data_IF_374208642616
#
_entry.id   IF_374208642616
#
_cell.length_a   1.000
_cell.length_b   1.000
_cell.length_c   1.000
_cell.angle_alpha   90.00
_cell.angle_beta   90.00
_cell.angle_gamma   90.00
#
_symmetry.space_group_name_H-M   'P 1'
#
loop_
_entity.id
_entity.type
_entity.pdbx_description
1 polymer ?
#
# COMPACT_ATOMS: atom_id res chain seq x y z
N UNK A 1 0.15 8.95 9.23
CA UNK A 1 1.45 10.23 9.28
C UNK A 1 2.45 9.58 9.36
N UNK A 2 3.08 8.99 10.45
CA UNK A 2 4.67 8.75 11.43
C UNK A 2 4.84 7.79 10.33
N UNK A 3 4.02 6.83 9.90
CA UNK A 3 4.63 5.89 8.95
C UNK A 3 4.75 5.92 7.33
N UNK A 4 4.59 7.42 7.16
CA UNK A 4 4.70 7.79 5.97
C UNK A 4 6.03 8.58 5.70
N UNK A 5 6.53 8.85 6.50
CA UNK A 5 8.08 8.88 6.99
C UNK A 5 9.04 8.00 6.95
N UNK A 6 9.20 6.79 7.28
CA UNK A 6 9.78 5.96 6.83
C UNK A 6 8.94 4.51 5.41
N UNK A 7 8.07 5.15 4.88
CA UNK A 7 7.65 4.00 3.47
C UNK A 7 8.61 4.45 2.75
N UNK A 8 9.01 6.02 2.09
CA UNK A 8 10.11 6.09 1.00
C UNK A 8 11.18 5.60 1.39
N UNK A 9 11.67 5.18 2.67
CA UNK A 9 12.34 4.35 2.56
C UNK A 9 12.92 2.94 2.81
N UNK A 10 11.72 2.08 3.03
CA UNK A 10 11.94 1.00 2.89
C UNK A 10 11.57 0.90 1.69
N UNK A 11 10.92 1.62 0.68
CA UNK A 11 10.58 1.29 -0.69
C UNK A 11 12.10 1.49 -1.19
N UNK A 12 12.45 2.21 -0.78
CA UNK A 12 14.13 2.17 -1.20
C UNK A 12 14.32 1.00 -1.29
N UNK A 13 15.13 0.78 -0.42
CA UNK A 13 15.52 -0.44 0.25
C UNK A 13 14.95 -1.93 0.09
N UNK A 14 13.46 -1.94 -0.60
CA UNK A 14 12.57 -3.14 -1.28
C UNK A 14 11.99 -2.43 -2.66
N UNK A 15 12.79 -3.73 -3.89
CA UNK A 15 11.78 -3.18 -4.81
C UNK A 15 10.32 -3.13 -4.54
N UNK A 16 9.69 -2.17 -5.45
CA UNK A 16 8.44 -1.45 -5.88
C UNK A 16 7.68 -2.87 -5.54
N UNK A 17 7.99 -4.15 -6.59
CA UNK A 17 7.20 -5.45 -6.60
C UNK A 17 7.30 -6.11 -5.11
N UNK A 18 7.91 -5.99 -4.28
CA UNK A 18 7.66 -6.75 -3.27
C UNK A 18 7.70 -5.71 -1.81
N UNK A 19 7.32 -4.20 -1.98
CA UNK A 19 6.90 -3.49 -1.46
C UNK A 19 5.21 -3.76 -1.43
N UNK A 20 4.45 -3.34 -2.96
CA UNK A 20 2.92 -4.03 -3.17
C UNK A 20 2.69 -5.06 -2.62
N UNK A 21 3.58 -6.26 -2.74
CA UNK A 21 3.61 -7.76 -1.80
C UNK A 21 2.71 -7.54 -0.28
N UNK A 22 3.83 -7.04 0.12
CA UNK A 22 3.82 -6.89 1.61
C UNK A 22 2.94 -5.82 1.92
N UNK A 23 2.24 -4.52 1.65
CA UNK A 23 0.97 -4.24 1.71
C UNK A 23 0.14 -5.10 1.52
N UNK A 24 -0.24 -6.55 0.60
CA UNK A 24 -0.88 -6.96 0.56
C UNK A 24 -1.37 -8.18 1.13
N UNK A 25 -0.35 -8.38 1.83
CA UNK A 25 -0.17 -9.19 3.20
C UNK A 25 -0.82 -8.63 4.33
N UNK A 26 -0.36 -7.30 4.55
CA UNK A 26 -0.92 -6.34 5.76
C UNK A 26 -2.59 -6.40 5.18
N UNK A 27 -2.85 -5.61 4.29
CA UNK A 27 -4.60 -5.74 4.24
C UNK A 27 -5.08 -7.08 4.53
N UNK A 28 -4.33 -8.24 3.75
CA UNK A 28 -4.89 -9.54 4.67
C UNK A 28 -4.96 -10.12 5.91
N UNK A 29 -3.66 -9.68 6.41
CA UNK A 29 -4.18 -9.73 8.07
C UNK A 29 -4.80 -9.05 8.76
N UNK A 30 -5.57 -7.79 8.31
CA UNK A 30 -6.59 -6.63 8.42
C UNK A 30 -7.96 -7.62 8.91
N UNK A 31 -8.13 -8.05 7.40
CA UNK A 31 -9.35 -9.06 7.04
C UNK A 31 -9.44 -9.75 7.93
N UNK A 32 -8.17 -10.37 8.27
CA UNK A 32 -8.39 -11.76 9.14
C UNK A 32 -8.68 -11.80 10.64
N UNK A 33 -7.63 -10.41 11.03
CA UNK A 33 -8.20 -9.90 11.98
C UNK A 33 -9.51 -10.02 13.03
N UNK A 34 -10.54 -9.45 11.94
CA UNK A 34 -11.86 -9.24 12.32
C UNK A 34 -12.61 -10.89 12.52
N UNK A 35 -12.23 -11.25 12.22
CA UNK A 35 -12.38 -13.21 12.43
C UNK A 35 -12.36 -13.17 14.07
N UNK A 36 -11.64 -12.82 14.64
CA UNK A 36 -11.06 -12.62 15.86
C UNK A 36 -11.38 -11.17 16.44
N UNK A 37 -12.89 -11.68 17.34
CA UNK A 37 -12.81 -9.47 17.82
C UNK A 37 -12.47 -9.83 18.93
N UNK A 38 -11.39 -9.26 19.70
CA UNK A 38 -10.95 -9.21 20.68
C UNK A 38 -10.38 -7.53 20.82
N UNK A 39 -10.64 -6.71 21.66
CA UNK A 39 -10.50 -5.74 21.54
C UNK A 39 -8.99 -4.97 21.66
N UNK A 40 -7.69 -6.48 21.80
CA UNK A 40 -6.64 -6.32 21.62
C UNK A 40 -6.00 -6.16 20.49
N UNK A 41 -6.84 -7.48 19.72
CA UNK A 41 -6.22 -7.64 18.07
C UNK A 41 -6.82 -6.94 17.59
N UNK A 42 -7.76 -5.92 17.12
CA UNK A 42 -8.66 -4.53 16.91
C UNK A 42 -7.40 -3.74 16.96
N UNK A 43 -7.09 -3.34 17.82
CA UNK A 43 -5.70 -2.71 17.53
C UNK A 43 -5.05 -2.70 17.34
N UNK A 44 -4.22 -3.71 16.96
CA UNK A 44 -2.81 -3.85 16.56
C UNK A 44 -3.45 -4.10 15.16
N UNK A 45 -4.24 -4.93 14.62
CA UNK A 45 -4.52 -4.81 12.98
C UNK A 45 -4.99 -3.61 12.70
N UNK A 46 -5.25 -2.28 13.11
CA UNK A 46 -5.32 -0.62 12.79
C UNK A 46 -4.02 -0.57 12.43
N UNK A 47 -2.91 -0.86 13.76
CA UNK A 47 -1.71 -0.24 13.20
C UNK A 47 -1.12 -0.85 12.17
N UNK A 48 -1.24 -2.45 12.42
CA UNK A 48 -0.39 -3.20 10.44
C UNK A 48 -1.18 -2.39 9.61
N UNK A 49 -2.18 -2.30 9.10
CA UNK A 49 -3.07 -2.02 7.94
C UNK A 49 -2.69 0.13 7.61
N UNK A 50 -2.35 0.81 8.93
CA UNK A 50 -1.95 2.06 8.74
C UNK A 50 -0.61 1.95 7.81
N UNK A 51 0.32 0.74 8.32
CA UNK A 51 2.12 0.87 8.01
C UNK A 51 1.67 0.22 6.48
N UNK A 52 0.73 -0.99 6.45
CA UNK A 52 0.36 -1.23 5.26
C UNK A 52 0.25 -0.49 3.95
N UNK A 53 -0.92 0.83 4.24
CA UNK A 53 -1.28 2.01 3.67
C UNK A 53 -0.03 2.85 3.09
N UNK A 54 0.58 2.81 3.99
CA UNK A 54 1.86 3.92 3.82
C UNK A 54 2.84 3.08 2.74
N UNK A 55 3.07 2.15 2.93
CA UNK A 55 3.76 1.21 2.07
C UNK A 55 3.38 1.00 0.58
N UNK A 56 1.79 0.96 0.69
CA UNK A 56 1.11 0.82 -0.51
C UNK A 56 0.92 1.97 -1.39
N UNK A 57 0.68 3.88 -0.89
CA UNK A 57 0.56 4.69 -1.68
C UNK A 57 2.00 4.81 -2.11
N UNK A 58 3.04 4.71 -1.56
CA UNK A 58 4.54 4.94 -1.80
C UNK A 58 5.15 4.06 -3.25
N UNK A 59 5.19 2.95 -2.42
CA UNK A 59 5.39 1.71 -3.34
C UNK A 59 4.54 1.77 -5.12
N UNK A 60 3.62 1.75 -4.69
CA UNK A 60 2.48 1.65 -6.02
C UNK A 60 2.81 2.87 -7.08
N UNK A 61 2.86 4.26 -6.31
CA UNK A 61 3.44 5.56 -7.09
C UNK A 61 4.65 5.56 -7.42
N UNK A 62 5.93 4.90 -6.58
CA UNK A 62 6.83 4.09 -7.46
C UNK A 62 6.93 2.71 -8.87
N UNK A 63 5.98 1.81 -8.52
CA UNK A 63 6.04 1.11 -9.45
C UNK A 63 5.42 1.53 -10.92
N UNK A 64 3.95 2.63 -10.84
CA UNK A 64 3.49 2.98 -11.77
C UNK A 64 4.89 3.80 -12.52
N UNK A 65 5.68 4.21 -11.72
CA UNK A 65 6.44 5.41 -12.16
C UNK A 65 7.44 4.77 -13.45
N UNK A 66 8.03 3.75 -12.76
CA UNK A 66 8.62 2.84 -13.29
C UNK A 66 8.23 2.10 -14.32
N UNK A 67 7.31 1.38 -14.63
CA UNK A 67 6.97 1.17 -15.40
C UNK A 67 5.73 1.71 -16.80
N UNK A 68 5.77 3.07 -16.67
CA UNK A 68 5.25 4.10 -17.50
C UNK A 68 6.25 4.73 -18.08
N UNK A 69 6.06 5.26 -19.39
CA UNK A 69 6.96 6.26 -20.05
C UNK A 69 6.72 7.63 -19.63
N UNK A 70 7.43 8.68 -19.91
CA UNK A 70 7.11 9.97 -19.42
C UNK A 70 5.64 10.79 -20.28
N UNK A 71 5.33 9.99 -21.17
CA UNK A 71 4.03 10.23 -22.10
C UNK A 71 2.79 9.68 -21.82
N UNK A 72 2.69 8.39 -21.30
CA UNK A 72 1.73 7.62 -20.72
C UNK A 72 1.37 7.81 -19.04
N UNK A 73 2.83 8.27 -18.32
CA UNK A 73 2.22 7.80 -16.67
C UNK A 73 0.84 9.01 -16.74
N UNK A 74 0.83 9.77 -16.55
CA UNK A 74 -0.50 10.67 -16.67
C UNK A 74 -1.43 9.30 -16.95
N UNK A 75 -2.12 9.04 -17.80
CA UNK A 75 -2.98 8.26 -17.94
C UNK A 75 -3.03 6.76 -17.29
N UNK A 76 -1.97 6.06 -17.32
CA UNK A 76 -2.10 5.03 -16.31
C UNK A 76 -2.03 5.44 -14.95
N UNK A 77 -1.71 6.30 -14.49
CA UNK A 77 -2.26 7.01 -13.42
C UNK A 77 -3.65 7.21 -13.14
N UNK A 78 -4.07 8.10 -13.97
CA UNK A 78 -5.57 8.18 -14.35
C UNK A 78 -6.15 7.04 -14.29
N UNK A 79 -6.00 6.17 -14.85
CA UNK A 79 -6.71 4.54 -14.87
C UNK A 79 -6.58 3.93 -13.73
N UNK A 80 -5.37 4.01 -13.05
CA UNK A 80 -5.51 3.18 -11.93
C UNK A 80 -6.20 3.91 -10.82
N UNK A 81 -6.14 4.95 -10.95
CA UNK A 81 -7.21 5.72 -9.47
C UNK A 81 -8.65 5.77 -10.17
N UNK A 82 -9.26 5.98 -11.35
CA UNK A 82 -10.66 5.32 -11.55
C UNK A 82 -11.03 4.19 -11.40
N UNK A 83 -9.68 2.51 -11.94
CA UNK A 83 -10.13 1.61 -11.41
C UNK A 83 -10.69 1.53 -9.35
N UNK A 84 -9.87 2.29 -8.75
CA UNK A 84 -9.88 2.64 -7.40
C UNK A 84 -11.12 2.79 -6.96
N UNK A 85 -11.74 3.64 -7.50
CA UNK A 85 -12.61 4.89 -7.38
C UNK A 85 -14.30 3.75 -7.79
N UNK A 86 -13.74 2.68 -8.69
CA UNK A 86 -15.17 1.95 -9.01
C UNK A 86 -15.65 0.57 -7.97
N UNK A 87 -14.78 0.64 -7.04
CA UNK A 87 -14.74 -0.42 -6.30
C UNK A 87 -15.06 0.49 -4.91
#
# INVERSE_FOLDING_TARGET
>A
MVSCIFAPALVYAMTSKWALFLSGVCFTAFHMGYLYLNSYTYYITCVVIGLGLAVYYTGGGAYLASHSTRRTIEKNTAFSWSLTCLW
#
